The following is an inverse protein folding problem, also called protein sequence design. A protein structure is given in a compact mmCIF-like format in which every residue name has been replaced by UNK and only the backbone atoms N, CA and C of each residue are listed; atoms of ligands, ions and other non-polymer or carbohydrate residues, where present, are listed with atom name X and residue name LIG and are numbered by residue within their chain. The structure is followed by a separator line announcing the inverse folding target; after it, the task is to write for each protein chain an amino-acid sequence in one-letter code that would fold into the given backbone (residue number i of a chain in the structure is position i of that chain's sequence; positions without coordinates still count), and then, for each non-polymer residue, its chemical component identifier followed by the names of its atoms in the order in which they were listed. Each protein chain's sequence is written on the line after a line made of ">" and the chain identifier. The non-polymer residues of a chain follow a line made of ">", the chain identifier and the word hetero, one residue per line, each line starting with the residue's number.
data_IF_965112275235
#
_entry.id   IF_965112275235
#
_cell.length_a   1.000
_cell.length_b   1.000
_cell.length_c   1.000
_cell.angle_alpha   90.00
_cell.angle_beta   90.00
_cell.angle_gamma   90.00
#
_symmetry.space_group_name_H-M   'P 1'
#
loop_
_entity.id
_entity.type
_entity.pdbx_description
1 polymer ?
#
# COMPACT_ATOMS: atom_id res chain seq x y z
N UNK A 1 -1.53 -10.48 2.01
CA UNK A 1 -2.74 -10.82 0.58
C UNK A 1 -2.61 -11.61 -0.73
N UNK A 2 -1.01 -11.04 -0.95
CA UNK A 2 -0.48 -11.92 -2.10
C UNK A 2 -0.65 -13.19 -2.38
N UNK A 3 -0.13 -13.90 -1.05
CA UNK A 3 -0.40 -15.28 -0.29
C UNK A 3 -1.27 -15.72 -0.11
N UNK A 4 -2.76 -14.99 0.29
CA UNK A 4 -4.11 -15.49 0.28
C UNK A 4 -4.37 -15.45 -1.01
N UNK A 5 -4.37 -14.26 -2.03
CA UNK A 5 -5.02 -14.49 -3.62
C UNK A 5 -4.31 -16.19 -4.27
N UNK A 6 -2.93 -16.15 -3.86
CA UNK A 6 -2.81 -17.43 -4.34
C UNK A 6 -3.16 -18.75 -3.99
N UNK A 7 -3.58 -18.98 -2.93
CA UNK A 7 -4.25 -19.89 -1.92
C UNK A 7 -5.48 -20.03 -2.80
N UNK A 8 -6.30 -19.24 -3.36
CA UNK A 8 -7.72 -18.74 -3.70
C UNK A 8 -7.64 -18.75 -5.26
N UNK A 9 -6.48 -19.42 -6.21
CA UNK A 9 -6.63 -19.38 -7.38
C UNK A 9 -6.29 -20.73 -8.06
N UNK A 10 -7.33 -21.24 -8.90
CA UNK A 10 -7.55 -22.57 -9.60
C UNK A 10 -6.49 -23.30 -9.92
N UNK A 11 -4.70 -22.09 -10.57
CA UNK A 11 -3.99 -22.59 -10.64
C UNK A 11 -2.53 -21.98 -9.90
N UNK A 12 -2.30 -21.88 -9.05
CA UNK A 12 -1.40 -21.50 -8.17
C UNK A 12 0.16 -21.12 -8.65
N UNK A 13 0.42 -22.49 -9.19
CA UNK A 13 2.01 -22.61 -9.87
C UNK A 13 2.07 -21.44 -10.88
N UNK A 14 0.86 -21.09 -11.77
CA UNK A 14 1.11 -20.17 -12.94
C UNK A 14 0.90 -18.70 -12.35
N UNK A 15 0.70 -18.37 -10.86
CA UNK A 15 0.41 -17.30 -10.37
C UNK A 15 2.15 -16.10 -10.15
N UNK A 16 3.12 -17.01 -10.02
CA UNK A 16 4.37 -16.27 -9.77
C UNK A 16 5.78 -16.32 -10.66
N UNK A 17 5.43 -17.75 -11.76
CA UNK A 17 6.52 -17.54 -12.86
C UNK A 17 6.52 -16.40 -13.45
N UNK A 18 7.78 -16.23 -14.30
CA UNK A 18 8.30 -15.69 -15.03
C UNK A 18 7.09 -15.25 -16.37
N UNK A 19 6.06 -16.25 -17.05
CA UNK A 19 5.16 -16.08 -17.74
C UNK A 19 4.03 -15.70 -16.78
N UNK A 20 3.96 -15.98 -15.26
CA UNK A 20 2.76 -16.23 -14.45
C UNK A 20 2.02 -14.31 -14.63
N UNK A 21 0.99 -14.35 -14.05
CA UNK A 21 -0.47 -12.89 -14.25
C UNK A 21 0.24 -11.93 -13.38
N UNK A 22 1.37 -12.49 -12.23
CA UNK A 22 1.68 -11.27 -11.39
C UNK A 22 2.65 -10.50 -11.83
N UNK A 23 3.84 -10.79 -12.92
CA UNK A 23 4.85 -10.07 -13.65
C UNK A 23 3.98 -9.36 -14.39
N UNK A 24 3.09 -9.68 -15.37
CA UNK A 24 2.62 -9.62 -16.54
C UNK A 24 1.66 -8.18 -15.65
N UNK A 25 0.94 -8.29 -14.72
CA UNK A 25 -0.20 -7.48 -14.25
C UNK A 25 0.69 -6.30 -13.85
N UNK A 26 1.40 -6.15 -13.06
CA UNK A 26 2.43 -5.41 -12.26
C UNK A 26 3.16 -4.49 -13.87
N UNK A 27 3.57 -5.19 -15.03
CA UNK A 27 4.14 -4.70 -16.06
C UNK A 27 3.29 -4.21 -16.57
N UNK A 28 1.68 -4.17 -16.58
CA UNK A 28 0.73 -3.55 -17.51
C UNK A 28 0.60 -2.35 -17.16
N UNK A 29 0.19 -2.07 -15.49
CA UNK A 29 -0.44 -1.23 -14.78
C UNK A 29 1.29 -0.49 -14.44
N UNK A 30 2.28 -0.83 -14.73
CA UNK A 30 3.19 -0.04 -14.70
C UNK A 30 3.31 0.84 -15.97
N UNK A 31 3.21 0.45 -17.03
CA UNK A 31 2.73 0.91 -18.33
C UNK A 31 2.26 2.28 -18.35
N UNK A 32 1.02 1.79 -17.87
CA UNK A 32 -0.53 2.83 -17.53
C UNK A 32 -0.14 3.84 -16.67
N UNK A 33 0.80 3.54 -15.91
CA UNK A 33 0.92 5.06 -14.89
C UNK A 33 2.19 5.74 -15.47
N UNK A 34 2.75 5.39 -16.10
CA UNK A 34 3.92 5.82 -16.74
C UNK A 34 3.26 6.84 -17.89
N UNK A 35 2.19 6.11 -19.03
CA UNK A 35 1.94 6.52 -20.20
C UNK A 35 0.85 8.06 -19.38
N UNK A 36 -0.04 7.55 -18.61
CA UNK A 36 -0.86 9.17 -17.56
C UNK A 36 0.52 9.94 -16.88
N UNK A 37 1.48 9.46 -16.55
CA UNK A 37 2.43 10.46 -16.29
C UNK A 37 2.98 11.49 -16.88
N UNK A 38 3.21 10.54 -18.32
CA UNK A 38 4.14 11.30 -19.36
C UNK A 38 2.81 12.44 -20.11
N UNK A 39 2.03 11.92 -20.39
CA UNK A 39 1.44 12.65 -20.90
C UNK A 39 0.22 13.73 -19.89
N UNK A 40 0.18 13.98 -18.84
CA UNK A 40 -0.30 14.27 -18.09
C UNK A 40 1.16 15.51 -18.02
N UNK A 41 2.06 15.11 -17.73
CA UNK A 41 3.27 15.87 -17.72
C UNK A 41 3.64 16.90 -19.23
N UNK A 42 3.14 16.87 -20.02
CA UNK A 42 3.13 16.67 -21.44
C UNK A 42 2.10 18.18 -21.37
N UNK A 43 0.84 17.65 -21.18
CA UNK A 43 -0.37 18.86 -21.05
C UNK A 43 0.27 20.34 -20.13
N UNK A 44 0.65 19.86 -19.01
CA UNK A 44 0.16 20.88 -17.67
C UNK A 44 1.48 21.23 -17.38
N UNK A 45 2.66 20.68 -17.92
CA UNK A 45 3.65 21.22 -17.61
C UNK A 45 4.59 21.72 -16.73
N UNK A 46 5.16 22.83 -16.50
CA UNK A 46 5.89 23.15 -15.11
C UNK A 46 4.48 23.88 -14.20
N UNK A 47 3.10 24.00 -14.21
CA UNK A 47 1.81 24.38 -13.64
C UNK A 47 1.21 23.48 -12.69
N UNK A 48 1.49 22.29 -12.73
CA UNK A 48 1.10 20.68 -12.37
C UNK A 48 0.84 21.36 -10.51
N UNK A 49 -0.29 21.49 -10.53
CA UNK A 49 -0.89 21.48 -8.72
C UNK A 49 -0.41 19.84 -7.88
N UNK A 50 -0.33 19.99 -6.85
CA UNK A 50 0.04 18.76 -5.77
C UNK A 50 -0.53 17.16 -6.64
N UNK A 51 -1.98 17.17 -7.34
CA UNK A 51 -2.00 15.96 -8.00
C UNK A 51 -2.73 16.72 -8.95
N UNK A 52 -2.66 15.11 -10.20
CA UNK A 52 -2.84 15.87 -11.51
C UNK A 52 -4.05 16.09 -11.80
N UNK A 53 -5.40 15.44 -10.90
CA UNK A 53 -6.59 15.45 -11.06
C UNK A 53 -6.38 17.26 -10.85
N UNK A 54 -6.14 17.65 -9.52
CA UNK A 54 -6.22 19.45 -9.22
C UNK A 54 -5.74 19.83 -10.38
N UNK A 55 -5.00 19.55 -10.69
CA UNK A 55 -4.42 20.60 -12.01
C UNK A 55 -5.46 20.72 -13.41
N UNK A 56 -6.63 20.05 -13.50
CA UNK A 56 -7.55 20.12 -14.42
C UNK A 56 -8.69 21.17 -14.00
N UNK A 57 -8.67 21.59 -15.49
CA UNK A 57 -9.41 23.45 -15.59
C UNK A 57 -10.90 22.76 -15.05
N UNK A 58 -11.16 23.31 -13.93
CA UNK A 58 -12.86 23.12 -13.29
C UNK A 58 -13.73 23.63 -14.39
N UNK A 59 -13.82 24.55 -15.05
CA UNK A 59 -14.83 24.93 -16.32
C UNK A 59 -14.96 24.47 -17.14
N UNK A 60 -14.43 23.10 -17.38
CA UNK A 60 -14.83 21.81 -18.21
C UNK A 60 -15.80 20.98 -18.35
N UNK A 61 -16.64 20.54 -18.91
CA UNK A 61 -17.24 19.13 -18.24
C UNK A 61 -16.68 17.85 -18.50
N UNK A 62 -16.14 17.72 -19.28
CA UNK A 62 -14.82 16.56 -18.91
C UNK A 62 -13.81 16.93 -17.19
N UNK A 63 -13.04 18.40 -17.13
CA UNK A 63 -12.94 17.67 -15.66
C UNK A 63 -14.22 17.69 -14.45
N UNK A 64 -14.74 17.97 -15.11
CA UNK A 64 -16.26 17.90 -13.80
C UNK A 64 -16.34 15.61 -14.06
N UNK A 65 -16.78 15.78 -14.62
CA UNK A 65 -16.93 14.08 -15.32
C UNK A 65 -15.31 13.47 -14.83
N UNK A 66 -14.32 13.52 -14.63
CA UNK A 66 -12.98 12.76 -14.26
C UNK A 66 -13.33 13.31 -12.49
N UNK A 67 -13.45 14.00 -12.10
CA UNK A 67 -13.78 14.57 -10.85
C UNK A 67 -14.55 13.79 -9.83
N UNK A 68 -16.34 13.54 -10.48
CA UNK A 68 -17.30 12.88 -10.05
C UNK A 68 -17.22 11.27 -10.03
N UNK A 69 -16.08 10.76 -11.33
CA UNK A 69 -16.11 9.41 -10.98
C UNK A 69 -14.97 9.08 -10.08
N UNK A 70 -13.94 9.72 -9.78
CA UNK A 70 -12.87 9.97 -8.98
C UNK A 70 -13.06 10.18 -7.40
N UNK A 71 -14.38 11.16 -6.89
CA UNK A 71 -14.94 11.22 -6.03
C UNK A 71 -15.85 9.44 -5.28
N UNK A 72 -16.43 9.18 -6.73
CA UNK A 72 -16.67 7.37 -6.03
C UNK A 72 -16.46 6.68 -5.64
N UNK A 73 -15.05 6.67 -6.53
CA UNK A 73 -13.73 5.61 -6.73
C UNK A 73 -13.32 5.59 -5.04
N UNK A 74 -12.86 6.69 -4.85
CA UNK A 74 -12.34 7.14 -3.41
C UNK A 74 -13.54 6.39 -2.33
N UNK A 75 -15.05 7.34 -2.46
CA UNK A 75 -15.85 6.87 -1.66
C UNK A 75 -16.21 5.12 -1.56
N UNK A 76 -16.24 4.49 -2.78
CA UNK A 76 -16.12 2.81 -2.43
C UNK A 76 -14.83 2.24 -1.92
N UNK A 77 -13.91 2.87 -1.75
CA UNK A 77 -12.18 2.49 -1.84
C UNK A 77 -12.26 2.47 -0.05
N UNK A 78 -12.76 3.97 0.50
CA UNK A 78 -12.15 3.97 1.94
C UNK A 78 -12.71 3.31 2.94
N UNK A 79 -14.13 2.68 2.06
CA UNK A 79 -14.71 1.80 4.01
C UNK A 79 -14.00 0.60 3.57
N UNK A 80 -13.65 -0.28 2.55
CA UNK A 80 -12.77 -1.42 2.54
C UNK A 80 -11.24 -0.80 3.01
N UNK A 81 -10.79 -0.41 2.88
CA UNK A 81 -9.09 0.05 3.54
C UNK A 81 -9.06 0.25 5.11
N UNK A 82 -10.66 0.80 5.15
CA UNK A 82 -10.90 0.79 6.95
C UNK A 82 -11.05 -0.84 7.35
N UNK A 83 -12.13 -1.08 6.67
CA UNK A 83 -12.09 -2.81 7.10
C UNK A 83 -10.86 -3.81 7.29
N UNK A 84 -10.04 -3.74 6.13
CA UNK A 84 -8.51 -4.45 6.60
C UNK A 84 -7.81 -4.09 7.85
N UNK A 85 -8.09 -2.61 7.82
CA UNK A 85 -7.27 -2.04 9.08
C UNK A 85 -7.90 -2.33 10.50
N UNK A 86 -9.29 -2.11 10.32
CA UNK A 86 -9.84 -2.60 11.49
C UNK A 86 -9.68 -4.27 12.07
N UNK A 87 -9.32 -4.90 10.60
CA UNK A 87 -9.58 -6.54 11.25
C UNK A 87 -8.06 -6.84 11.90
N UNK A 88 -6.98 -6.02 11.23
CA UNK A 88 -5.48 -6.64 11.58
C UNK A 88 -5.33 -5.97 13.26
N UNK A 89 -6.20 -4.78 12.86
CA UNK A 89 -6.05 -4.37 14.96
C UNK A 89 -6.51 -5.08 16.26
N UNK A 90 -7.88 -5.47 15.54
CA UNK A 90 -8.76 -6.69 16.00
C UNK A 90 -8.00 -7.88 16.47
N UNK A 91 -7.24 -8.25 15.21
CA UNK A 91 -6.94 -9.62 15.39
C UNK A 91 -5.80 -9.39 15.99
N UNK A 92 -5.05 -8.49 16.13
CA UNK A 92 -3.76 -8.73 16.90
C UNK A 92 -3.86 -8.40 18.01
N UNK A 93 -4.28 -7.32 18.49
CA UNK A 93 -4.25 -6.25 20.04
C UNK A 93 -5.52 -7.09 20.67
N UNK A 94 -6.46 -6.90 19.99
CA UNK A 94 -8.04 -7.02 21.01
C UNK A 94 -8.86 -8.00 21.68
N UNK A 95 -8.68 -9.32 20.28
CA UNK A 95 -8.77 -10.78 20.93
C UNK A 95 -8.19 -11.07 22.44
N UNK A 96 -6.36 -10.44 22.35
CA UNK A 96 -5.71 -11.22 23.77
C UNK A 96 -6.57 -10.22 24.99
N UNK A 97 -6.83 -9.54 24.61
CA UNK A 97 -7.51 -8.23 26.09
C UNK A 97 -8.50 -8.55 26.31
N UNK A 98 -9.81 -9.10 25.62
CA UNK A 98 -11.27 -9.03 25.48
C UNK A 98 -11.83 -10.31 26.35
N UNK A 99 -12.14 -10.49 27.23
CA UNK A 99 -12.50 -12.29 27.22
C UNK A 99 -14.21 -11.85 27.81
N UNK A 100 -14.31 -10.99 27.94
CA UNK A 100 -16.22 -10.02 28.21
C UNK A 100 -17.07 -9.68 27.20
N UNK A 101 -17.63 -10.43 26.81
CA UNK A 101 -18.81 -10.60 25.51
C UNK A 101 -19.71 -9.13 25.93
N UNK A 102 -19.77 -8.11 26.94
CA UNK A 102 -20.01 -6.97 26.74
C UNK A 102 -19.08 -6.08 27.00
N UNK A 103 -18.44 -5.87 27.00
CA UNK A 103 -16.91 -5.03 26.44
C UNK A 103 -17.04 -4.93 25.10
N UNK A 104 -16.87 -6.02 24.56
CA UNK A 104 -16.28 -6.50 22.86
C UNK A 104 -17.29 -5.08 22.49
N UNK A 105 -18.79 -5.10 21.99
CA UNK A 105 -19.03 -4.36 21.28
C UNK A 105 -18.47 -2.95 21.55
N UNK A 106 -18.64 -2.28 22.92
CA UNK A 106 -17.36 -1.17 23.56
C UNK A 106 -16.39 -0.57 22.45
N UNK A 107 -15.90 -1.74 22.91
CA UNK A 107 -14.60 -1.16 22.52
C UNK A 107 -14.39 -1.29 21.14
N UNK A 108 -15.03 -1.63 20.20
CA UNK A 108 -15.46 -1.84 18.79
C UNK A 108 -15.62 -0.82 18.29
N UNK A 109 -16.55 -0.13 19.11
CA UNK A 109 -17.20 1.23 18.58
C UNK A 109 -15.70 1.86 19.11
N UNK A 110 -15.51 2.13 19.85
CA UNK A 110 -14.53 3.04 20.00
C UNK A 110 -13.07 2.81 19.39
N UNK A 111 -12.82 1.72 19.07
CA UNK A 111 -11.82 1.65 18.11
C UNK A 111 -12.03 2.33 16.40
N UNK A 112 -13.09 2.06 16.32
CA UNK A 112 -13.83 2.17 15.03
C UNK A 112 -13.72 4.31 15.20
N UNK A 113 -13.97 4.38 16.16
CA UNK A 113 -13.94 6.29 16.20
C UNK A 113 -12.79 6.59 16.45
N UNK A 114 -11.67 6.22 17.07
CA UNK A 114 -10.64 6.70 17.07
C UNK A 114 -9.58 6.48 15.85
N UNK A 115 -9.89 5.63 14.87
CA UNK A 115 -9.31 5.45 13.53
C UNK A 115 -9.66 6.24 12.84
N UNK A 116 -11.11 6.79 12.73
CA UNK A 116 -11.66 8.06 11.91
C UNK A 116 -11.48 9.15 12.46
N UNK A 117 -11.18 9.57 13.49
CA UNK A 117 -10.17 10.75 14.56
C UNK A 117 -9.88 10.87 13.88
N UNK A 118 -8.06 10.00 14.00
CA UNK A 118 -6.76 9.79 13.89
C UNK A 118 -6.99 10.19 11.82
N UNK A 119 -7.79 9.61 11.12
CA UNK A 119 -7.41 9.65 9.64
C UNK A 119 -7.99 11.28 9.80
N UNK A 120 -9.31 11.75 10.36
CA UNK A 120 -9.45 13.29 10.57
C UNK A 120 -8.55 13.96 10.82
N UNK A 121 -7.68 14.07 11.62
CA UNK A 121 -6.14 14.98 12.19
C UNK A 121 -5.68 14.58 11.03
N UNK A 122 -5.23 13.59 11.09
CA UNK A 122 -4.13 13.97 9.68
C UNK A 122 -4.51 14.98 8.35
N UNK A 123 -6.22 14.52 7.64
CA UNK A 123 -6.17 15.26 6.90
C UNK A 123 -6.15 16.73 7.00
N UNK A 124 -6.43 17.29 8.33
CA UNK A 124 -6.39 18.42 8.88
C UNK A 124 -4.80 18.93 8.80
N UNK A 125 -4.10 18.40 9.36
CA UNK A 125 -2.60 18.88 9.43
C UNK A 125 -1.63 18.67 8.34
N UNK A 126 -2.17 18.21 7.06
CA UNK A 126 -1.29 17.87 5.80
C UNK A 126 -1.73 18.92 4.96
N UNK A 127 -1.21 19.66 4.80
CA UNK A 127 -1.76 21.00 3.56
C UNK A 127 -1.61 20.20 2.57
N UNK A 128 -0.18 19.55 2.17
CA UNK A 128 0.21 19.04 1.56
C UNK A 128 -0.02 17.81 0.65
N UNK A 129 -1.14 17.25 0.00
CA UNK A 129 -1.15 15.43 -0.01
C UNK A 129 -0.27 14.62 -0.42
N UNK A 130 0.43 15.54 -1.50
CA UNK A 130 1.47 14.72 -2.13
C UNK A 130 2.91 14.18 -1.38
N UNK A 131 3.59 15.15 -0.86
CA UNK A 131 4.73 15.05 0.46
C UNK A 131 4.01 13.89 1.04
N UNK A 132 3.26 14.03 1.81
CA UNK A 132 2.31 12.70 2.64
C UNK A 132 2.80 11.54 2.23
N UNK A 133 2.08 11.43 0.85
CA UNK A 133 1.78 10.02 0.26
C UNK A 133 2.94 9.47 -0.27
N UNK A 134 4.03 10.32 -0.61
CA UNK A 134 5.55 10.00 -0.75
C UNK A 134 5.72 9.59 0.05
N UNK A 135 6.28 10.27 1.53
CA UNK A 135 7.09 10.24 2.51
C UNK A 135 6.07 8.33 3.24
N UNK A 136 4.99 8.62 3.10
CA UNK A 136 4.40 7.28 3.56
C UNK A 136 4.62 5.80 2.75
N UNK A 137 4.63 6.38 1.64
CA UNK A 137 4.82 5.84 0.30
C UNK A 137 6.48 4.87 0.80
N UNK A 138 7.18 5.54 0.51
CA UNK A 138 8.42 5.84 0.48
C UNK A 138 8.94 4.38 1.74
N UNK A 139 8.31 5.03 3.11
CA UNK A 139 8.28 4.53 4.48
C UNK A 139 7.83 3.29 4.44
N UNK A 140 6.31 2.68 3.99
CA UNK A 140 6.13 2.02 4.03
C UNK A 140 6.56 0.66 3.30
N UNK A 141 6.21 1.19 1.31
CA UNK A 141 7.17 0.33 0.61
C UNK A 141 8.46 0.04 1.24
N UNK A 142 9.11 0.11 1.72
CA UNK A 142 10.62 0.23 1.99
C UNK A 142 10.79 -0.69 3.04
N UNK A 143 10.14 -0.58 4.09
CA UNK A 143 10.11 -1.51 5.02
C UNK A 143 9.41 -2.66 5.26
N UNK A 144 7.83 -2.90 4.26
CA UNK A 144 7.24 -3.96 4.13
C UNK A 144 7.80 -4.24 2.23
N UNK A 145 7.98 -4.29 1.71
CA UNK A 145 8.42 -4.35 0.33
C UNK A 145 9.88 -5.26 0.08
N UNK A 146 10.76 -4.48 1.11
CA UNK A 146 12.53 -4.74 1.07
C UNK A 146 12.76 -5.08 2.05
N UNK A 147 12.72 -5.06 4.22
CA UNK A 147 13.02 -5.68 4.56
C UNK A 147 12.30 -6.67 5.34
N UNK A 148 10.73 -6.73 5.19
CA UNK A 148 10.44 -8.37 5.44
C UNK A 148 10.72 -9.15 4.33
N UNK A 149 11.00 -9.02 3.07
CA UNK A 149 11.04 -10.10 2.38
C UNK A 149 12.68 -10.78 2.80
N UNK A 150 13.97 -9.62 3.00
CA UNK A 150 15.13 -10.06 3.12
C UNK A 150 15.15 -10.23 4.42
N UNK A 151 14.30 -10.14 5.80
CA UNK A 151 14.67 -10.68 6.94
C UNK A 151 13.94 -11.76 6.72
N UNK A 152 13.06 -12.14 5.94
CA UNK A 152 12.34 -13.76 5.54
C UNK A 152 13.39 -14.55 5.16
N UNK A 153 13.92 -14.31 4.16
CA UNK A 153 15.04 -14.89 3.36
C UNK A 153 16.24 -15.36 4.09
N UNK A 154 16.78 -14.35 5.08
CA UNK A 154 17.82 -14.39 6.30
C UNK A 154 17.56 -15.99 7.54
N UNK A 155 16.02 -15.61 7.97
CA UNK A 155 15.38 -16.61 9.00
C UNK A 155 15.31 -17.81 8.21
N UNK A 156 15.10 -18.11 7.02
CA UNK A 156 14.32 -19.44 6.06
C UNK A 156 16.31 -20.09 6.10
N UNK A 157 16.83 -18.88 5.30
CA UNK A 157 18.63 -20.04 4.90
C UNK A 157 19.46 -20.19 5.90
N UNK A 158 19.01 -20.02 6.90
CA UNK A 158 19.76 -20.03 8.56
C UNK A 158 19.36 -21.33 8.95
N UNK A 159 20.16 -22.60 9.16
CA UNK A 159 21.73 -22.54 9.46
C UNK A 159 22.20 -23.60 8.08
N UNK A 160 21.65 -23.70 7.43
CA UNK A 160 22.10 -25.37 6.30
C UNK A 160 22.41 -24.68 4.83
N UNK A 161 22.02 -23.53 4.13
CA UNK A 161 22.14 -22.80 2.68
C UNK A 161 22.61 -21.67 2.58
N UNK A 162 23.82 -20.99 3.70
CA UNK A 162 24.61 -19.91 3.54
C UNK A 162 25.55 -19.06 2.47
N UNK A 163 25.61 -20.33 1.60
CA UNK A 163 25.80 -20.08 -0.06
C UNK A 163 27.55 -20.25 0.70
N UNK A 164 28.73 -20.10 -0.65
CA UNK A 164 29.95 -20.13 -0.50
C UNK A 164 30.43 -18.36 0.38
N UNK A 165 31.09 -18.24 1.27
CA UNK A 165 31.61 -17.43 1.89
C UNK A 165 30.40 -16.55 2.51
N UNK A 166 29.38 -16.94 2.89
CA UNK A 166 28.15 -15.75 3.94
C UNK A 166 27.58 -14.55 2.48
N UNK A 167 28.23 -14.85 1.55
CA UNK A 167 27.75 -13.94 1.21
C UNK A 167 26.24 -13.39 0.74
N UNK A 168 25.01 -14.26 0.86
CA UNK A 168 23.38 -14.06 0.74
C UNK A 168 23.48 -13.59 2.10
N UNK A 169 24.28 -13.22 3.78
CA UNK A 169 23.88 -12.95 4.29
C UNK A 169 24.74 -10.88 4.45
N UNK A 170 25.89 -11.33 3.58
CA UNK A 170 25.89 -9.94 3.21
C UNK A 170 24.97 -8.88 2.45
N UNK A 171 24.88 -9.65 1.43
CA UNK A 171 23.81 -9.07 0.18
C UNK A 171 22.51 -8.74 1.08
N UNK A 172 22.01 -9.37 2.30
CA UNK A 172 20.82 -8.87 2.53
C UNK A 172 21.10 -8.04 3.77
N UNK A 173 22.16 -8.20 4.80
CA UNK A 173 22.21 -6.91 5.39
C UNK A 173 22.23 -5.55 4.53
N UNK A 174 22.78 -5.32 3.13
CA UNK A 174 23.24 -4.78 2.49
C UNK A 174 21.97 -3.59 2.08
N UNK A 175 20.96 -4.81 1.59
CA UNK A 175 20.02 -4.35 0.95
C UNK A 175 18.78 -4.12 2.75
N UNK A 176 18.82 -4.35 3.42
CA UNK A 176 17.98 -3.87 4.82
C UNK A 176 18.71 -2.83 5.19
N UNK A 177 19.86 -2.20 4.97
CA UNK A 177 20.63 -0.89 5.06
C UNK A 177 19.83 0.09 4.40
N UNK A 178 20.22 -0.56 3.02
CA UNK A 178 19.48 0.46 2.16
C UNK A 178 17.96 0.83 1.74
N UNK A 179 17.48 -0.13 2.68
CA UNK A 179 16.04 0.14 2.82
C UNK A 179 15.70 1.46 4.01
N UNK A 180 16.60 1.34 5.36
CA UNK A 180 16.81 2.03 6.15
C UNK A 180 17.01 3.85 6.02
N UNK A 181 17.75 3.77 4.90
CA UNK A 181 18.63 5.00 4.12
C UNK A 181 17.75 5.79 3.62
#
# INVERSE_FOLDING_TARGET
>A
VIIALEHHMVTPAHFLGCKGIFPWSLLTVMCLYIMVGFFGYVKYGKSIDETIIASLPRNEWLSLTIEGVYAICIYGSYPLQCFVSLEIIWGNYLVKFIKDPNKECCIEYLMRTIVVIVTFMGATLIPHVDIAVSLVGAFCLSTLGMVFPFLLEMCTLWPDQLGCCYYVVIKDICFIILGFS
#
